data_IF_674591714547
#
_entry.id   IF_674591714547
#
_cell.length_a   1.000
_cell.length_b   1.000
_cell.length_c   1.000
_cell.angle_alpha   90.00
_cell.angle_beta   90.00
_cell.angle_gamma   90.00
#
_symmetry.space_group_name_H-M   'P 1'
#
loop_
_entity.id
_entity.type
_entity.pdbx_description
1 polymer ?
#
# COMPACT_ATOMS: atom_id res chain seq x y z
N UNK A 1 -55.88 -28.61 -18.29
CA UNK A 1 -56.09 -28.75 -16.94
C UNK A 1 -55.38 -30.21 -16.51
N UNK A 2 -54.58 -30.09 -15.39
CA UNK A 2 -53.62 -31.22 -15.23
C UNK A 2 -53.73 -32.50 -14.59
N UNK A 3 -52.94 -33.41 -15.10
CA UNK A 3 -53.03 -34.54 -14.89
C UNK A 3 -51.51 -35.28 -14.48
N UNK A 4 -50.88 -35.30 -13.34
CA UNK A 4 -49.22 -36.03 -13.04
C UNK A 4 -48.90 -37.65 -13.06
N UNK A 5 -47.78 -37.90 -13.69
CA UNK A 5 -47.10 -38.84 -12.82
C UNK A 5 -45.72 -38.90 -12.64
N UNK A 6 -45.58 -38.60 -11.60
CA UNK A 6 -44.71 -39.79 -10.62
C UNK A 6 -42.80 -39.75 -11.28
N UNK A 7 -41.86 -40.46 -10.46
CA UNK A 7 -41.44 -40.38 -9.27
C UNK A 7 -40.27 -40.00 -9.05
N UNK A 8 -39.33 -40.49 -8.45
CA UNK A 8 -38.23 -40.53 -7.69
C UNK A 8 -37.86 -39.74 -6.85
N UNK A 9 -37.58 -39.88 -5.37
CA UNK A 9 -36.71 -40.47 -4.44
C UNK A 9 -35.63 -39.60 -3.69
N UNK A 10 -35.25 -39.37 -3.17
CA UNK A 10 -34.54 -39.62 -2.08
C UNK A 10 -34.13 -38.63 -1.00
N UNK A 11 -34.73 -39.47 0.19
CA UNK A 11 -34.36 -38.18 1.92
C UNK A 11 -32.54 -38.67 1.60
N UNK A 12 -31.98 -37.68 1.14
CA UNK A 12 -30.41 -37.80 1.80
C UNK A 12 -30.27 -37.24 3.20
N UNK A 13 -30.32 -37.67 4.37
CA UNK A 13 -29.82 -36.52 5.93
C UNK A 13 -28.33 -36.75 5.60
N UNK A 14 -27.88 -36.06 5.05
CA UNK A 14 -26.60 -35.67 5.42
C UNK A 14 -26.13 -35.28 6.46
N UNK A 15 -25.35 -35.11 7.61
CA UNK A 15 -24.75 -34.04 8.81
C UNK A 15 -23.72 -33.33 8.32
N UNK A 16 -23.60 -32.16 8.50
CA UNK A 16 -22.48 -31.62 8.19
C UNK A 16 -22.75 -30.63 9.18
N UNK A 17 -21.95 -30.95 10.47
CA UNK A 17 -21.71 -29.94 11.71
C UNK A 17 -20.25 -29.28 10.60
N UNK A 18 -20.12 -27.57 10.12
CA UNK A 18 -18.96 -26.89 10.92
C UNK A 18 -19.37 -25.40 10.49
N UNK A 19 -18.90 -24.78 11.64
CA UNK A 19 -19.13 -23.34 11.79
C UNK A 19 -17.93 -22.76 11.17
N UNK A 20 -18.36 -21.40 10.80
CA UNK A 20 -16.94 -20.68 10.54
C UNK A 20 -16.00 -21.05 9.09
N UNK A 21 -16.45 -20.53 7.88
CA UNK A 21 -15.56 -20.80 6.96
C UNK A 21 -14.89 -19.47 7.84
N UNK A 22 -13.52 -19.41 7.70
CA UNK A 22 -12.60 -18.03 8.06
C UNK A 22 -12.34 -17.55 6.96
N UNK A 23 -13.52 -16.41 6.35
CA UNK A 23 -13.23 -15.92 5.27
C UNK A 23 -11.74 -15.71 4.82
N UNK A 24 -10.96 -16.30 3.36
CA UNK A 24 -9.62 -16.25 2.95
C UNK A 24 -9.47 -14.50 2.62
N UNK A 25 -8.37 -14.26 2.89
CA UNK A 25 -7.91 -12.96 3.07
C UNK A 25 -8.09 -12.93 1.37
N UNK A 26 -8.45 -12.95 0.40
CA UNK A 26 -8.29 -12.26 -1.17
C UNK A 26 -7.64 -11.69 -0.99
N UNK A 27 -6.07 -11.52 -1.13
CA UNK A 27 -5.62 -10.08 -1.96
C UNK A 27 -6.37 -10.12 -2.89
N UNK A 28 -6.94 -8.95 -2.96
CA UNK A 28 -7.51 -8.21 -4.37
C UNK A 28 -6.97 -7.56 -4.45
N UNK A 29 -6.43 -7.89 -6.02
CA UNK A 29 -5.30 -7.48 -6.47
C UNK A 29 -5.91 -5.48 -6.64
N UNK A 30 -5.19 -4.53 -6.08
CA UNK A 30 -5.33 -3.28 -6.09
C UNK A 30 -4.85 -3.14 -7.70
N UNK A 31 -6.01 -2.77 -8.54
CA UNK A 31 -5.71 -1.61 -9.43
C UNK A 31 -4.28 -1.07 -10.02
N UNK A 32 -3.35 -1.85 -10.98
CA UNK A 32 -1.81 -1.11 -11.12
C UNK A 32 -2.17 0.72 -10.92
N UNK A 33 -3.64 1.07 -11.44
CA UNK A 33 -3.62 2.51 -11.66
C UNK A 33 -3.08 3.53 -9.87
N UNK A 34 -3.52 2.92 -9.29
CA UNK A 34 -3.68 3.24 -7.75
C UNK A 34 -2.13 2.91 -6.95
N UNK A 35 -1.43 1.90 -7.75
CA UNK A 35 0.15 1.64 -7.06
C UNK A 35 0.75 2.69 -7.97
N UNK A 36 0.34 2.94 -9.34
CA UNK A 36 1.10 3.87 -10.16
C UNK A 36 0.43 5.43 -9.46
N UNK A 37 -0.14 5.46 -8.90
CA UNK A 37 -0.72 6.71 -8.44
C UNK A 37 0.15 6.89 -6.73
N UNK A 38 0.93 6.01 -6.10
CA UNK A 38 1.38 6.37 -4.93
C UNK A 38 3.03 6.81 -5.17
N UNK A 39 3.99 6.19 -6.28
CA UNK A 39 4.57 6.86 -6.47
C UNK A 39 5.01 8.12 -7.12
N UNK A 40 3.87 8.24 -8.17
CA UNK A 40 3.48 9.86 -8.71
C UNK A 40 3.12 10.98 -7.48
N UNK A 41 2.34 10.46 -6.70
CA UNK A 41 2.00 11.42 -5.35
C UNK A 41 3.72 11.33 -4.87
N UNK A 42 3.98 10.55 -4.06
CA UNK A 42 5.09 10.68 -3.78
C UNK A 42 6.31 11.25 -3.78
N UNK A 43 6.30 11.42 -5.12
CA UNK A 43 7.30 12.24 -6.82
C UNK A 43 6.52 13.85 -6.69
N UNK A 44 5.33 14.03 -7.13
CA UNK A 44 4.94 15.54 -6.56
C UNK A 44 4.95 15.73 -5.34
N UNK A 45 4.56 15.26 -4.06
CA UNK A 45 4.71 15.99 -2.81
C UNK A 45 5.56 16.04 -1.94
N UNK A 46 6.52 14.96 -2.06
CA UNK A 46 7.74 14.99 -1.13
C UNK A 46 9.04 15.95 -2.55
N UNK A 47 8.86 15.39 -3.45
CA UNK A 47 10.25 15.81 -4.18
C UNK A 47 9.76 17.30 -5.31
N UNK A 48 8.38 17.57 -5.80
CA UNK A 48 8.41 18.49 -6.25
C UNK A 48 8.49 17.95 -7.55
N UNK A 49 8.38 16.97 -8.41
CA UNK A 49 8.79 16.25 -9.40
C UNK A 49 7.40 15.65 -10.26
N UNK A 50 7.11 16.22 -11.48
CA UNK A 50 5.57 15.39 -11.69
C UNK A 50 5.75 14.55 -12.73
N UNK A 51 7.04 14.69 -13.10
CA UNK A 51 7.36 13.68 -14.74
C UNK A 51 9.47 13.25 -13.89
N UNK A 52 9.08 11.87 -14.10
CA UNK A 52 10.31 11.20 -13.96
C UNK A 52 10.27 9.86 -14.10
N UNK A 53 11.81 9.15 -14.64
CA UNK A 53 11.33 7.70 -15.10
C UNK A 53 11.68 6.93 -13.89
N UNK A 54 11.56 5.91 -14.10
CA UNK A 54 11.86 4.72 -12.91
C UNK A 54 13.39 4.44 -12.43
N UNK A 55 14.50 4.76 -13.47
CA UNK A 55 15.76 4.94 -13.13
C UNK A 55 16.41 6.33 -12.26
N UNK A 56 15.53 7.22 -12.31
CA UNK A 56 15.72 8.64 -11.72
C UNK A 56 15.09 7.98 -10.37
N UNK A 57 13.47 7.60 -10.46
CA UNK A 57 12.99 7.33 -9.38
C UNK A 57 14.11 6.40 -7.90
N UNK A 58 14.60 5.14 -8.85
CA UNK A 58 15.30 4.47 -8.16
C UNK A 58 16.77 5.21 -7.24
N UNK A 59 17.23 5.54 -8.19
CA UNK A 59 18.18 6.82 -7.74
C UNK A 59 18.50 7.39 -6.87
N UNK A 60 17.17 8.04 -6.99
CA UNK A 60 16.85 9.35 -5.73
C UNK A 60 16.31 8.88 -3.89
N UNK A 61 16.03 7.70 -4.47
CA UNK A 61 16.31 6.88 -2.64
C UNK A 61 16.90 5.51 -1.85
N UNK A 62 18.11 5.55 -3.43
CA UNK A 62 19.44 5.12 -3.27
C UNK A 62 19.86 6.17 -2.50
N UNK A 63 19.61 6.40 -1.34
CA UNK A 63 20.42 7.21 0.04
C UNK A 63 21.69 7.51 0.23
N UNK A 64 22.17 6.34 0.18
CA UNK A 64 23.71 6.21 0.52
C UNK A 64 24.39 5.75 -1.02
N UNK A 65 23.80 5.98 -1.88
CA UNK A 65 24.50 6.04 -3.52
C UNK A 65 24.89 4.58 -3.53
N UNK A 66 25.08 3.23 -2.66
CA UNK A 66 25.43 2.04 -3.47
C UNK A 66 25.06 1.04 -4.21
N UNK A 67 23.89 1.69 -5.40
CA UNK A 67 23.31 1.10 -6.31
C UNK A 67 21.96 0.04 -5.60
N UNK A 68 21.62 -0.15 -4.89
CA UNK A 68 20.52 -1.18 -4.54
C UNK A 68 19.65 -0.25 -3.03
N UNK A 69 18.54 -0.50 -2.49
CA UNK A 69 17.91 -0.37 -1.24
C UNK A 69 17.96 -1.89 -0.78
N UNK A 70 18.45 -1.09 0.72
CA UNK A 70 18.00 -2.16 1.88
C UNK A 70 16.67 -2.03 2.58
N UNK A 71 16.38 -2.38 3.33
CA UNK A 71 15.15 -2.43 4.38
C UNK A 71 15.17 -0.84 5.19
N UNK A 72 16.61 -0.60 5.58
CA UNK A 72 16.41 0.95 5.96
C UNK A 72 15.77 1.95 4.73
N UNK A 73 16.43 1.66 3.97
CA UNK A 73 15.96 2.68 2.65
C UNK A 73 14.78 2.45 1.71
N UNK A 74 14.20 1.08 2.06
CA UNK A 74 12.67 0.98 1.58
C UNK A 74 11.79 1.85 2.79
N UNK A 75 12.21 1.23 3.95
CA UNK A 75 11.27 2.09 5.04
C UNK A 75 11.61 3.92 4.77
N UNK A 76 11.91 4.17 4.67
CA UNK A 76 13.06 5.69 4.70
C UNK A 76 12.07 6.21 3.44
N UNK A 77 11.88 5.48 2.30
CA UNK A 77 11.12 6.04 1.17
C UNK A 77 9.47 6.17 1.22
N UNK A 78 9.19 4.97 2.45
CA UNK A 78 7.79 4.96 3.07
C UNK A 78 7.90 6.06 4.15
N UNK A 79 8.51 6.76 4.13
CA UNK A 79 8.82 8.30 5.33
C UNK A 79 8.95 7.94 7.23
N UNK A 80 9.43 6.19 7.25
CA UNK A 80 9.44 5.53 8.66
C UNK A 80 10.52 6.22 9.34
N UNK A 81 11.39 7.32 8.82
CA UNK A 81 12.69 7.47 9.37
C UNK A 81 12.25 9.48 9.81
N UNK A 82 10.96 9.50 9.52
CA UNK A 82 10.50 11.01 9.81
C UNK A 82 9.48 10.82 11.55
N UNK A 83 9.51 11.80 12.31
CA UNK A 83 8.90 11.91 13.58
C UNK A 83 7.82 11.54 13.38
N UNK A 84 7.20 11.87 12.21
CA UNK A 84 5.25 11.46 12.58
C UNK A 84 5.28 9.65 12.20
N UNK A 85 5.94 9.29 12.25
CA UNK A 85 6.24 8.15 11.96
C UNK A 85 6.61 6.74 13.42
N UNK A 86 6.70 7.82 14.42
CA UNK A 86 7.11 6.82 15.41
C UNK A 86 6.34 6.01 16.12
N UNK A 87 4.98 6.48 16.05
CA UNK A 87 3.57 5.60 16.50
C UNK A 87 3.36 4.80 15.19
N UNK A 88 3.90 4.57 14.38
CA UNK A 88 3.89 3.02 13.40
C UNK A 88 3.97 1.65 13.84
N UNK A 89 3.08 1.24 14.40
CA UNK A 89 3.74 -0.38 15.00
C UNK A 89 4.64 -0.85 13.87
N UNK A 90 6.07 -1.05 14.44
CA UNK A 90 6.49 -2.57 14.15
C UNK A 90 6.21 -3.26 13.34
N UNK A 91 4.99 -3.66 13.13
CA UNK A 91 4.21 -4.97 12.43
C UNK A 91 3.99 -4.99 11.09
N UNK A 92 3.60 -2.82 11.53
CA UNK A 92 3.44 -2.42 9.85
C UNK A 92 4.67 -2.19 9.06
N UNK A 93 5.83 -1.66 9.78
CA UNK A 93 7.17 -1.81 9.24
C UNK A 93 7.64 -2.84 8.42
N UNK A 94 7.21 -4.17 8.98
CA UNK A 94 7.58 -5.83 8.85
C UNK A 94 6.58 -5.44 7.32
N UNK A 95 5.25 -5.22 7.36
CA UNK A 95 4.50 -5.60 6.42
C UNK A 95 5.09 -4.66 4.83
N UNK A 96 5.17 -3.54 5.24
CA UNK A 96 5.89 -3.20 3.88
C UNK A 96 6.88 -3.74 3.77
N UNK A 97 8.18 -3.87 4.38
CA UNK A 97 9.29 -4.44 3.75
C UNK A 97 8.91 -5.71 3.58
N UNK A 98 8.64 -7.04 3.26
CA UNK A 98 7.93 -7.69 3.18
C UNK A 98 7.11 -7.93 1.83
N UNK A 99 6.33 -7.02 1.88
CA UNK A 99 5.67 -6.99 0.40
C UNK A 99 6.54 -6.16 -0.76
N UNK A 100 7.27 -4.79 -0.35
CA UNK A 100 7.91 -4.69 -1.89
C UNK A 100 9.01 -5.50 -1.68
N UNK A 101 10.16 -6.48 -1.10
CA UNK A 101 11.09 -7.48 -1.44
C UNK A 101 10.20 -8.44 -2.15
N UNK A 102 8.75 -8.99 -1.57
CA UNK A 102 8.29 -9.91 -2.00
C UNK A 102 7.58 -9.84 -4.01
N UNK A 103 7.48 -8.55 -4.22
CA UNK A 103 7.69 -7.78 -5.51
C UNK A 103 8.59 -7.28 -5.88
N UNK A 104 10.14 -7.51 -5.95
CA UNK A 104 10.63 -6.52 -6.53
C UNK A 104 11.99 -7.37 -6.09
N UNK A 105 12.18 -7.86 -4.92
CA UNK A 105 13.42 -9.05 -5.18
C UNK A 105 13.50 -10.20 -5.41
N UNK A 106 13.82 -10.85 -6.57
CA UNK A 106 13.50 -11.76 -7.60
C UNK A 106 14.55 -12.66 -6.95
N UNK A 107 15.74 -12.59 -6.09
CA UNK A 107 16.85 -13.24 -5.69
C UNK A 107 17.03 -13.48 -4.48
N UNK A 108 16.52 -12.86 -3.62
CA UNK A 108 16.24 -12.94 -2.56
C UNK A 108 16.88 -12.69 -1.16
N UNK A 109 17.89 -11.51 -1.69
CA UNK A 109 19.08 -11.33 -0.87
C UNK A 109 18.26 -10.11 0.09
N UNK A 110 17.00 -9.90 0.07
CA UNK A 110 16.55 -8.68 0.84
C UNK A 110 17.15 -7.34 0.87
N UNK A 111 18.00 -7.27 -0.85
CA UNK A 111 18.05 -5.99 -1.16
C UNK A 111 17.23 -5.65 -2.45
N UNK A 112 17.50 -4.46 -2.52
CA UNK A 112 16.19 -4.43 -4.60
C UNK A 112 17.67 -3.65 -5.07
N UNK A 113 17.40 -4.28 -6.62
CA UNK A 113 18.85 -4.06 -6.81
C UNK A 113 18.38 -3.25 -7.56
N UNK A 114 19.29 -2.25 -8.36
CA UNK A 114 18.40 -1.27 -9.73
C UNK A 114 17.98 -2.34 -10.98
N UNK A 115 18.83 -3.54 -10.87
CA UNK A 115 17.76 -4.32 -12.40
C UNK A 115 16.58 -5.13 -11.92
N UNK A 116 16.45 -5.23 -10.66
CA UNK A 116 15.12 -6.24 -10.38
C UNK A 116 14.46 -5.10 -10.06
N UNK A 117 14.58 -3.21 -9.43
CA UNK A 117 13.33 -2.74 -9.99
C UNK A 117 12.89 -2.49 -11.11
N UNK A 118 14.13 -2.20 -12.23
CA UNK A 118 13.39 -2.04 -13.55
C UNK A 118 12.98 -2.97 -14.36
N UNK A 119 13.01 -4.37 -13.82
CA UNK A 119 12.37 -5.33 -14.51
C UNK A 119 11.15 -5.49 -13.95
N UNK A 120 10.77 -5.34 -12.59
CA UNK A 120 9.64 -4.97 -11.96
C UNK A 120 8.81 -4.09 -12.71
N UNK A 121 7.87 -5.03 -13.30
CA UNK A 121 6.43 -4.75 -13.96
C UNK A 121 5.65 -4.79 -12.82
N UNK A 122 5.20 -2.88 -12.86
CA UNK A 122 3.76 -2.69 -11.84
C UNK A 122 4.44 -1.81 -11.35
N UNK A 123 3.51 -0.95 -10.22
CA UNK A 123 4.18 0.01 -9.09
C UNK A 123 4.31 -0.31 -7.56
N UNK A 124 5.09 0.58 -7.29
CA UNK A 124 4.99 0.00 -5.22
C UNK A 124 3.96 0.65 -4.81
N UNK A 125 3.46 -0.39 -3.79
CA UNK A 125 2.09 -0.05 -2.97
C UNK A 125 1.98 1.20 -1.68
N UNK A 126 0.81 1.45 -2.33
CA UNK A 126 0.49 2.21 -1.28
C UNK A 126 -0.16 1.56 0.34
N UNK A 127 0.24 1.95 1.61
CA UNK A 127 0.08 1.11 2.69
C UNK A 127 -0.94 2.30 4.08
N UNK A 128 -1.15 3.38 3.14
CA UNK A 128 -2.37 4.34 4.09
C UNK A 128 -1.50 5.03 4.91
N UNK A 129 -0.29 5.10 4.49
CA UNK A 129 0.55 6.20 5.52
C UNK A 129 1.23 7.08 4.80
N UNK A 130 0.30 8.01 3.63
CA UNK A 130 0.90 8.87 3.37
C UNK A 130 1.73 8.89 2.03
N UNK A 131 2.48 10.12 1.53
CA UNK A 131 3.22 10.12 0.23
C UNK A 131 4.59 8.86 0.54
N UNK A 132 4.82 9.50 1.67
CA UNK A 132 6.38 9.17 2.14
C UNK A 132 7.04 10.47 2.86
N UNK A 133 6.76 10.90 3.79
CA UNK A 133 7.36 12.17 4.32
C UNK A 133 8.80 12.40 4.37
N UNK A 134 9.11 13.58 3.94
CA UNK A 134 10.07 14.74 4.37
C UNK A 134 10.21 15.83 4.49
N UNK A 135 10.32 16.61 5.73
CA UNK A 135 11.14 17.86 5.96
C UNK A 135 9.41 18.90 6.55
N UNK A 136 9.29 19.06 7.29
CA UNK A 136 8.86 20.45 8.83
C UNK A 136 7.59 20.72 8.70
N UNK A 137 8.12 20.57 10.09
CA UNK A 137 6.89 20.70 11.51
C UNK A 137 5.74 22.53 10.20
N UNK A 138 6.30 23.22 9.91
CA UNK A 138 5.53 24.40 9.36
C UNK A 138 4.58 23.73 8.05
N UNK A 139 4.67 23.18 7.55
CA UNK A 139 3.74 22.98 6.37
C UNK A 139 2.76 22.30 7.16
N UNK A 140 2.85 20.90 7.80
CA UNK A 140 1.88 20.31 8.52
C UNK A 140 1.66 21.21 9.45
N UNK A 141 1.79 21.78 9.63
CA UNK A 141 0.94 22.77 11.07
C UNK A 141 -0.28 23.40 10.40
N UNK A 142 0.16 23.83 9.08
CA UNK A 142 -0.87 24.75 8.23
C UNK A 142 -2.06 23.93 7.34
N UNK A 143 -1.61 22.74 7.31
CA UNK A 143 -2.48 21.47 6.51
C UNK A 143 -3.47 21.30 7.54
N UNK A 144 -3.36 20.59 8.48
CA UNK A 144 -3.39 20.11 9.75
C UNK A 144 -4.42 20.88 10.64
N UNK A 145 -4.44 22.08 10.49
CA UNK A 145 -5.47 23.13 11.31
C UNK A 145 -6.87 23.65 10.33
N UNK A 146 -6.52 23.62 9.44
CA UNK A 146 -7.44 24.11 8.31
C UNK A 146 -8.54 23.06 7.71
N UNK A 147 -8.18 21.85 7.76
CA UNK A 147 -9.04 20.57 7.61
C UNK A 147 -10.02 20.30 8.79
N UNK A 148 -9.60 20.53 9.83
CA UNK A 148 -9.95 20.52 10.87
C UNK A 148 -11.10 21.49 11.87
N UNK A 149 -11.12 22.50 11.32
CA UNK A 149 -12.30 23.73 11.23
C UNK A 149 -13.29 23.68 10.16
N UNK A 150 -13.10 23.49 9.01
CA UNK A 150 -13.59 23.37 7.53
C UNK A 150 -14.66 22.05 7.85
N UNK A 151 -14.45 21.32 8.50
CA UNK A 151 -15.75 20.26 8.53
C UNK A 151 -16.52 20.56 9.56
N UNK A 152 -16.17 21.21 10.43
CA UNK A 152 -17.11 21.66 11.91
C UNK A 152 -17.56 22.45 11.22
N UNK A 153 -17.96 23.51 10.66
CA UNK A 153 -18.00 24.90 9.89
C UNK A 153 -19.48 24.80 8.90
N UNK A 154 -20.00 23.74 8.57
CA UNK A 154 -21.11 23.93 7.76
C UNK A 154 -22.10 22.79 8.27
N UNK A 155 -22.35 23.20 9.29
CA UNK A 155 -23.61 22.10 9.99
C UNK A 155 -24.23 23.25 11.02
N UNK A 156 -24.41 24.37 10.27
CA UNK A 156 -25.54 25.35 11.02
C UNK A 156 -25.36 26.83 10.08
N UNK A 157 -26.04 26.71 9.27
CA UNK A 157 -26.92 27.86 8.78
C UNK A 157 -28.52 27.35 8.25
N UNK A 158 -29.12 27.47 9.15
CA UNK A 158 -30.69 27.61 8.87
C UNK A 158 -31.03 28.88 10.18
#
# INVERSE_FOLDING_TARGET
MSKYTFLVAFLAVLSHAELSEVQDIQLTQVPIELEVQWENKHMAEEHHVHEFDRPSFFALHDYDSNGHWDIYEILKTYGMDDPSARDVPEMKKNEITRTILALVDKNANNIIEKSEFLEFEGALPEFGLGPGHHWDMETEYEIHHWEKLVSASVSGCD
#
